data_IF_321317986253
#
_entry.id   IF_321317986253
#
_cell.length_a   1.000
_cell.length_b   1.000
_cell.length_c   1.000
_cell.angle_alpha   90.00
_cell.angle_beta   90.00
_cell.angle_gamma   90.00
#
_symmetry.space_group_name_H-M   'P 1'
#
loop_
_entity.id
_entity.type
_entity.pdbx_description
1 polymer ?
#
# COMPACT_ATOMS: atom_id res chain seq x y z
N UNK A 1 -31.00 -9.48 17.40
CA UNK A 1 -31.42 -9.52 16.11
C UNK A 1 -32.21 -8.53 15.58
N UNK A 2 -31.36 -7.40 14.14
CA UNK A 2 -32.50 -6.64 13.71
C UNK A 2 -33.46 -7.44 12.95
N UNK A 3 -34.38 -6.59 13.03
CA UNK A 3 -35.94 -6.78 11.55
C UNK A 3 -34.80 -6.86 10.13
N UNK A 4 -35.75 -6.95 8.84
CA UNK A 4 -35.20 -6.73 7.33
C UNK A 4 -35.32 -5.00 7.63
N UNK A 5 -36.51 -4.22 7.85
CA UNK A 5 -36.38 -2.98 8.21
C UNK A 5 -35.41 -2.15 8.15
N UNK A 6 -34.95 -2.39 9.89
CA UNK A 6 -33.83 -2.50 10.80
C UNK A 6 -32.68 -2.48 9.81
N UNK A 7 -32.69 -3.34 9.34
CA UNK A 7 -31.28 -3.87 8.44
C UNK A 7 -30.71 -3.05 7.37
N UNK A 8 -31.93 -2.73 6.81
CA UNK A 8 -32.00 -2.06 5.53
C UNK A 8 -32.04 -0.28 5.52
N UNK A 9 -32.29 0.13 6.86
CA UNK A 9 -32.42 1.38 7.57
C UNK A 9 -30.67 1.48 7.98
N UNK A 10 -30.07 0.71 8.45
CA UNK A 10 -28.52 0.50 8.69
C UNK A 10 -27.66 0.71 7.65
N UNK A 11 -28.53 -0.13 6.24
CA UNK A 11 -26.93 0.35 5.13
C UNK A 11 -27.22 0.92 4.90
N UNK A 12 -28.82 2.13 4.50
CA UNK A 12 -28.99 2.92 4.32
C UNK A 12 -27.98 4.55 4.72
N UNK A 13 -28.23 4.20 6.02
CA UNK A 13 -27.49 5.34 6.79
C UNK A 13 -26.17 5.18 6.78
N UNK A 14 -25.53 4.24 6.65
CA UNK A 14 -24.03 3.73 6.57
C UNK A 14 -23.59 4.31 4.86
N UNK A 15 -24.12 4.13 3.65
CA UNK A 15 -23.97 4.92 2.57
C UNK A 15 -23.87 6.06 2.64
N UNK A 16 -24.77 6.49 3.24
CA UNK A 16 -25.24 8.29 3.27
C UNK A 16 -23.53 8.91 3.98
N UNK A 17 -23.94 8.13 5.57
CA UNK A 17 -22.28 8.44 6.49
C UNK A 17 -21.13 8.26 5.78
N UNK A 18 -20.45 7.58 4.70
CA UNK A 18 -19.37 6.92 4.09
C UNK A 18 -19.97 7.69 2.85
N UNK A 19 -20.71 8.44 2.19
CA UNK A 19 -20.22 8.90 0.73
C UNK A 19 -19.11 10.10 0.84
N UNK A 20 -19.38 10.45 -0.22
CA UNK A 20 -18.08 11.79 -0.44
C UNK A 20 -19.39 13.28 -0.22
N UNK A 21 -18.73 13.59 1.01
CA UNK A 21 -19.63 14.68 1.46
C UNK A 21 -20.57 14.68 2.82
N UNK A 22 -20.64 13.32 3.04
CA UNK A 22 -20.97 13.03 4.73
C UNK A 22 -22.36 13.76 4.77
N UNK A 23 -23.10 13.90 4.20
CA UNK A 23 -24.75 13.97 4.27
C UNK A 23 -25.91 13.59 5.40
N UNK A 24 -24.93 12.58 6.69
CA UNK A 24 -25.77 12.46 7.45
C UNK A 24 -25.85 13.41 8.53
N UNK A 25 -26.94 13.84 9.19
CA UNK A 25 -27.39 14.61 9.94
C UNK A 25 -26.46 13.79 11.59
N UNK A 26 -26.96 14.77 12.67
CA UNK A 26 -26.19 13.96 14.05
C UNK A 26 -27.14 13.06 14.35
N UNK A 27 -28.53 13.35 14.48
CA UNK A 27 -29.44 12.30 14.82
C UNK A 27 -29.86 11.01 14.16
N UNK A 28 -29.26 11.09 12.54
CA UNK A 28 -29.19 10.62 11.79
C UNK A 28 -27.89 8.97 12.13
N UNK A 29 -27.08 9.56 12.51
CA UNK A 29 -25.83 9.02 13.35
C UNK A 29 -25.54 8.70 14.74
N UNK A 30 -26.86 9.25 15.39
CA UNK A 30 -27.03 8.40 16.69
C UNK A 30 -28.06 7.61 16.10
N UNK A 31 -29.11 7.35 15.13
CA UNK A 31 -29.65 5.95 14.81
C UNK A 31 -29.12 5.23 14.78
N UNK A 32 -27.56 5.63 13.38
CA UNK A 32 -27.00 4.44 13.12
C UNK A 32 -26.34 3.46 14.08
N UNK A 33 -25.72 4.25 15.46
CA UNK A 33 -24.61 3.71 16.09
C UNK A 33 -25.84 2.82 17.38
N UNK A 34 -27.25 3.14 17.26
CA UNK A 34 -28.49 2.37 17.78
C UNK A 34 -28.75 1.10 17.23
N UNK A 35 -28.65 1.25 15.89
CA UNK A 35 -28.88 -0.41 15.01
C UNK A 35 -27.92 -1.11 14.90
N UNK A 36 -26.26 -0.16 14.88
CA UNK A 36 -25.02 -1.16 14.79
C UNK A 36 -24.86 -1.85 16.46
N UNK A 37 -25.39 -1.37 17.80
CA UNK A 37 -25.16 -1.91 19.12
C UNK A 37 -26.87 -2.81 19.04
N UNK A 38 -27.36 -2.95 18.29
CA UNK A 38 -28.80 -3.70 18.08
C UNK A 38 -28.34 -5.19 17.47
N UNK A 39 -27.37 -4.86 16.52
CA UNK A 39 -26.67 -6.05 15.44
C UNK A 39 -25.63 -6.66 15.88
N UNK A 40 -25.12 -6.59 16.76
CA UNK A 40 -23.77 -7.08 17.43
C UNK A 40 -24.38 -8.79 17.73
N UNK A 41 -24.05 -9.61 17.29
CA UNK A 41 -24.08 -10.53 17.78
C UNK A 41 -24.26 -10.94 19.04
N UNK A 42 -25.05 -11.85 19.65
CA UNK A 42 -24.90 -12.21 21.14
C UNK A 42 -23.99 -13.92 20.94
N UNK A 43 -22.98 -13.51 21.66
CA UNK A 43 -22.11 -14.87 21.43
C UNK A 43 -22.75 -15.62 22.73
N UNK A 44 -23.41 -16.63 21.79
CA UNK A 44 -23.82 -18.04 23.01
C UNK A 44 -23.10 -19.11 23.06
N UNK A 45 -22.59 -19.36 24.09
CA UNK A 45 -21.33 -20.63 24.14
C UNK A 45 -21.92 -21.93 23.44
N UNK A 46 -21.01 -22.17 22.45
CA UNK A 46 -21.49 -23.53 21.80
C UNK A 46 -20.76 -24.79 22.16
N UNK A 47 -21.40 -25.83 22.62
CA UNK A 47 -21.31 -26.87 23.54
C UNK A 47 -20.54 -27.79 22.28
N UNK A 48 -19.00 -27.49 22.29
CA UNK A 48 -18.32 -28.87 21.82
C UNK A 48 -18.19 -30.53 21.93
N UNK A 49 -18.40 -31.07 20.54
CA UNK A 49 -18.34 -32.32 20.65
C UNK A 49 -17.12 -33.01 20.33
N UNK A 50 -16.74 -33.71 20.70
CA UNK A 50 -15.30 -34.58 20.46
C UNK A 50 -14.89 -35.28 19.38
N UNK A 51 -13.34 -34.20 18.99
CA UNK A 51 -12.74 -34.60 17.72
C UNK A 51 -12.35 -35.75 18.01
N UNK A 52 -12.15 -36.67 16.89
CA UNK A 52 -11.15 -37.82 17.01
C UNK A 52 -10.17 -37.71 16.95
N UNK A 53 -9.14 -38.32 17.74
CA UNK A 53 -7.61 -37.94 17.11
C UNK A 53 -6.96 -38.96 16.18
N UNK A 54 -5.71 -38.11 15.09
CA UNK A 54 -5.56 -38.51 14.18
C UNK A 54 -3.75 -38.93 14.95
N UNK A 55 -3.17 -39.68 14.36
CA UNK A 55 -1.76 -39.94 14.89
C UNK A 55 -0.78 -39.20 13.65
N UNK A 56 0.22 -39.11 14.27
CA UNK A 56 1.39 -38.12 13.75
C UNK A 56 2.39 -39.29 12.68
N UNK A 57 2.76 -38.99 11.59
CA UNK A 57 3.52 -39.05 10.95
C UNK A 57 4.90 -38.69 10.67
N UNK A 58 6.14 -39.25 11.05
CA UNK A 58 7.01 -38.83 11.38
C UNK A 58 8.24 -38.32 9.86
N UNK A 59 9.35 -37.44 10.23
CA UNK A 59 9.72 -37.02 8.85
C UNK A 59 10.83 -37.18 8.50
N UNK A 60 11.07 -37.07 7.46
CA UNK A 60 12.39 -37.20 6.79
C UNK A 60 12.46 -36.29 5.70
N UNK A 61 13.37 -35.34 5.78
CA UNK A 61 14.93 -34.90 4.81
C UNK A 61 15.29 -33.44 4.70
N UNK A 62 16.61 -34.05 5.24
CA UNK A 62 17.46 -32.52 5.39
C UNK A 62 17.92 -32.68 3.86
N UNK A 63 18.41 -31.53 3.09
CA UNK A 63 20.16 -31.61 2.65
C UNK A 63 20.70 -29.98 3.18
N UNK A 64 21.90 -30.58 3.32
CA UNK A 64 23.01 -29.61 3.33
C UNK A 64 23.19 -28.51 2.30
N UNK A 65 24.44 -27.17 2.48
CA UNK A 65 24.82 -26.39 2.18
C UNK A 65 25.93 -26.42 1.04
N UNK A 66 25.78 -25.53 -0.23
CA UNK A 66 26.74 -25.71 -1.37
C UNK A 66 27.68 -24.34 -1.64
N UNK A 67 28.65 -23.95 -1.36
CA UNK A 67 29.60 -22.93 -1.48
C UNK A 67 31.22 -22.99 -2.18
N UNK A 68 30.95 -22.21 -2.87
CA UNK A 68 32.68 -21.78 -3.73
C UNK A 68 31.99 -21.69 -4.77
N UNK A 69 32.56 -20.95 -6.01
CA UNK A 69 33.45 -19.66 -5.89
C UNK A 69 33.68 -19.30 -7.27
N UNK A 70 34.31 -17.93 -7.01
CA UNK A 70 34.64 -16.93 -8.18
C UNK A 70 35.72 -17.24 -9.40
N UNK A 71 35.53 -16.24 -10.21
CA UNK A 71 36.86 -15.86 -11.47
C UNK A 71 36.21 -14.61 -11.65
N UNK A 72 37.60 -14.07 -11.67
CA UNK A 72 37.86 -12.69 -12.12
C UNK A 72 37.92 -12.58 -13.68
N UNK A 73 37.82 -10.83 -14.46
CA UNK A 73 38.85 -10.79 -15.39
C UNK A 73 38.77 -10.74 -16.60
N UNK A 74 38.32 -9.49 -16.93
CA UNK A 74 38.52 -8.60 -17.93
C UNK A 74 38.13 -8.78 -19.48
N UNK A 75 38.08 -7.33 -20.31
CA UNK A 75 37.82 -7.57 -21.83
C UNK A 75 38.83 -6.95 -22.54
N UNK A 76 38.58 -6.09 -23.85
CA UNK A 76 37.87 -5.71 -24.51
C UNK A 76 37.83 -5.86 -26.63
N UNK A 77 36.70 -5.26 -27.13
CA UNK A 77 36.77 -4.85 -28.32
C UNK A 77 35.56 -4.05 -29.17
N UNK A 78 35.91 -2.32 -29.42
CA UNK A 78 36.31 -1.63 -30.25
C UNK A 78 35.57 -2.06 -31.18
N UNK A 79 35.27 -0.47 -32.11
CA UNK A 79 35.85 0.76 -32.96
C UNK A 79 34.21 0.18 -34.20
N UNK A 80 33.73 0.98 -34.32
CA UNK A 80 33.35 1.29 -36.02
C UNK A 80 32.72 3.05 -36.35
N UNK A 81 33.48 3.92 -35.92
CA UNK A 81 32.74 5.37 -36.91
C UNK A 81 32.48 5.43 -38.12
N UNK A 82 31.84 6.02 -38.29
CA UNK A 82 31.56 6.57 -39.37
C UNK A 82 30.20 7.39 -40.12
N UNK A 83 29.90 8.72 -40.43
CA UNK A 83 29.31 10.00 -40.47
C UNK A 83 29.91 10.73 -41.67
N UNK A 84 28.93 11.50 -42.67
CA UNK A 84 27.96 11.22 -43.20
C UNK A 84 28.34 11.74 -45.05
N UNK A 85 26.96 11.59 -45.84
CA UNK A 85 27.22 12.40 -46.94
C UNK A 85 25.95 12.91 -47.52
N UNK A 86 26.07 14.87 -47.59
CA UNK A 86 25.03 15.21 -48.19
C UNK A 86 25.00 15.60 -49.57
N UNK A 87 24.12 14.89 -50.38
CA UNK A 87 24.43 15.59 -51.72
C UNK A 87 23.36 16.54 -51.79
N UNK A 88 23.34 17.42 -53.05
CA UNK A 88 22.77 18.44 -53.16
C UNK A 88 22.45 18.58 -54.78
N UNK A 89 21.33 19.15 -54.82
CA UNK A 89 20.84 19.62 -55.86
C UNK A 89 21.48 19.58 -57.66
N UNK A 90 20.27 18.89 -58.48
CA UNK A 90 20.47 19.87 -60.13
C UNK A 90 19.39 19.27 -60.86
N UNK A 91 19.47 20.34 -61.41
CA UNK A 91 18.06 20.78 -62.36
C UNK A 91 18.47 20.69 -63.63
N UNK A 92 17.66 20.84 -64.55
CA UNK A 92 17.45 20.89 -66.18
C UNK A 92 17.22 19.94 -66.70
N UNK A 93 16.19 19.88 -68.03
CA UNK A 93 15.39 21.14 -68.90
C UNK A 93 14.56 20.78 -69.37
N UNK A 94 13.48 21.47 -69.94
CA UNK A 94 12.50 21.51 -71.23
C UNK A 94 11.98 20.27 -72.43
N UNK A 95 10.71 20.96 -72.91
CA UNK A 95 10.25 21.68 -73.43
C UNK A 95 8.53 21.36 -73.89
N UNK A 96 7.85 22.40 -74.13
CA UNK A 96 6.80 22.63 -75.00
C UNK A 96 5.65 20.88 -76.04
N UNK A 97 4.52 21.36 -75.15
CA UNK A 97 3.49 21.47 -76.39
C UNK A 97 2.21 21.93 -76.07
N UNK A 98 1.77 23.30 -76.30
CA UNK A 98 0.00 23.26 -76.35
C UNK A 98 -0.34 22.82 -77.62
N UNK A 99 -1.77 22.08 -77.71
CA UNK A 99 -2.87 22.84 -78.15
C UNK A 99 -4.24 21.51 -77.57
N UNK A 100 -5.28 22.05 -77.53
CA UNK A 100 -6.80 21.44 -77.22
C UNK A 100 -7.09 20.22 -78.38
N UNK A 101 -8.16 19.21 -77.54
CA UNK A 101 -8.94 18.89 -77.65
C UNK A 101 -9.83 17.89 -76.78
N UNK A 102 -11.12 18.69 -76.34
CA UNK A 102 -12.18 18.00 -76.10
C UNK A 102 -13.10 17.33 -76.76
N UNK A 103 -14.21 16.84 -76.99
CA UNK A 103 -15.11 16.21 -75.80
C UNK A 103 -15.49 13.95 -75.52
N UNK A 104 -15.49 14.42 -74.53
CA UNK A 104 -17.02 13.43 -74.04
C UNK A 104 -17.01 12.58 -73.17
N UNK A 105 -18.24 12.57 -72.01
CA UNK A 105 -18.57 11.49 -71.50
C UNK A 105 -18.24 10.23 -70.74
N UNK A 106 -18.23 11.15 -69.08
CA UNK A 106 -18.63 10.10 -68.29
C UNK A 106 -18.96 10.72 -66.67
N UNK A 107 -20.29 10.82 -66.47
CA UNK A 107 -20.81 11.74 -65.28
C UNK A 107 -20.27 10.79 -64.54
N UNK A 108 -19.29 10.74 -63.52
CA UNK A 108 -18.78 10.54 -62.35
C UNK A 108 -19.60 11.03 -60.75
N UNK A 109 -20.09 9.75 -60.30
CA UNK A 109 -20.88 10.61 -58.99
C UNK A 109 -19.89 11.29 -58.33
N UNK A 110 -20.00 12.76 -57.89
CA UNK A 110 -18.87 13.13 -57.11
C UNK A 110 -19.35 13.45 -55.77
N UNK A 111 -19.43 11.77 -55.41
CA UNK A 111 -19.35 12.22 -53.64
C UNK A 111 -18.63 11.41 -53.43
N UNK A 112 -17.51 11.76 -53.07
CA UNK A 112 -16.52 11.40 -51.90
C UNK A 112 -15.70 12.25 -50.67
N UNK A 113 -15.80 13.60 -51.08
CA UNK A 113 -14.88 14.20 -50.50
C UNK A 113 -15.56 14.68 -49.21
N UNK A 114 -16.46 15.27 -49.49
CA UNK A 114 -17.38 15.66 -48.17
C UNK A 114 -17.65 14.29 -47.01
N UNK A 115 -17.45 12.89 -47.32
CA UNK A 115 -17.44 11.97 -46.12
C UNK A 115 -16.30 11.97 -45.55
N UNK A 116 -15.12 11.91 -46.59
CA UNK A 116 -13.83 12.06 -45.80
C UNK A 116 -12.85 12.96 -45.00
N UNK A 117 -13.50 14.16 -45.29
CA UNK A 117 -13.54 15.15 -44.10
C UNK A 117 -13.72 15.06 -43.07
N UNK A 118 -15.09 14.51 -42.88
CA UNK A 118 -16.11 14.47 -41.97
C UNK A 118 -15.34 13.15 -41.35
N UNK A 119 -15.04 11.99 -41.57
CA UNK A 119 -14.58 11.22 -41.14
C UNK A 119 -12.83 11.72 -40.04
N UNK A 120 -12.29 12.62 -41.07
CA UNK A 120 -10.91 13.36 -40.59
C UNK A 120 -11.06 13.63 -39.45
N UNK A 121 -12.16 14.80 -39.88
CA UNK A 121 -12.71 15.63 -38.37
C UNK A 121 -13.07 14.55 -37.08
N UNK A 122 -13.53 13.73 -37.24
CA UNK A 122 -14.42 13.10 -36.49
C UNK A 122 -13.31 12.36 -36.02
N UNK A 123 -11.76 11.71 -36.40
CA UNK A 123 -10.69 11.01 -35.87
C UNK A 123 -9.75 11.96 -34.73
N UNK A 124 -9.90 13.11 -35.64
CA UNK A 124 -8.88 14.55 -35.22
C UNK A 124 -9.40 14.95 -33.99
N UNK A 125 -10.88 15.08 -33.92
CA UNK A 125 -11.56 15.35 -32.62
C UNK A 125 -12.07 14.65 -31.88
N UNK A 126 -11.74 13.07 -31.73
CA UNK A 126 -12.16 11.90 -31.03
C UNK A 126 -10.57 11.60 -30.48
N UNK A 127 -9.38 11.83 -31.40
CA UNK A 127 -8.39 11.27 -30.64
C UNK A 127 -7.82 13.00 -29.88
N UNK A 128 -8.70 14.56 -30.22
CA UNK A 128 -8.23 15.57 -29.14
C UNK A 128 -9.44 15.37 -28.03
N UNK A 129 -10.50 14.76 -28.17
CA UNK A 129 -11.18 14.96 -27.04
C UNK A 129 -11.03 13.72 -26.02
N UNK A 130 -10.09 12.80 -26.68
CA UNK A 130 -9.72 11.33 -25.47
C UNK A 130 -8.20 11.61 -24.68
N UNK A 131 -7.67 12.78 -25.22
CA UNK A 131 -6.07 13.43 -24.52
C UNK A 131 -7.27 14.33 -23.79
N UNK A 132 -8.08 15.14 -23.59
CA UNK A 132 -8.81 16.22 -22.70
C UNK A 132 -9.62 15.18 -21.67
N UNK A 133 -10.01 14.08 -22.15
CA UNK A 133 -11.15 13.36 -21.20
C UNK A 133 -10.05 12.61 -20.29
N UNK A 134 -8.56 12.21 -20.80
CA UNK A 134 -8.04 11.16 -19.93
C UNK A 134 -6.68 11.96 -18.87
N UNK A 135 -6.93 13.18 -18.61
CA UNK A 135 -6.60 14.08 -17.62
C UNK A 135 -6.77 13.71 -15.99
N UNK A 136 -6.62 12.19 -15.35
CA UNK A 136 -6.63 12.63 -14.01
C UNK A 136 -6.49 13.59 -13.35
N UNK A 137 -7.87 13.83 -12.72
CA UNK A 137 -7.82 14.88 -11.26
C UNK A 137 -6.53 14.91 -10.75
N UNK A 138 -5.36 15.62 -11.12
CA UNK A 138 -4.33 16.21 -10.66
C UNK A 138 -4.40 17.60 -10.29
N UNK A 139 -4.20 17.36 -9.11
CA UNK A 139 -4.23 18.90 -8.34
C UNK A 139 -3.24 19.94 -8.75
N UNK A 140 -3.85 21.39 -9.09
CA UNK A 140 -2.98 22.13 -9.56
C UNK A 140 -1.89 22.33 -8.83
N UNK A 141 -0.60 22.79 -9.41
CA UNK A 141 0.88 22.71 -8.80
C UNK A 141 0.85 23.74 -8.30
N UNK A 142 1.37 24.61 -7.15
CA UNK A 142 2.54 25.41 -6.81
C UNK A 142 3.64 25.85 -7.79
N UNK A 143 4.26 26.76 -7.59
CA UNK A 143 5.40 27.41 -7.85
C UNK A 143 6.82 26.44 -7.76
N UNK A 144 6.61 26.27 -5.79
CA UNK A 144 7.45 25.65 -5.08
C UNK A 144 7.28 24.00 -5.45
N UNK A 145 6.19 23.78 -5.61
CA UNK A 145 6.03 22.04 -5.84
C UNK A 145 6.43 22.19 -7.40
N UNK A 146 6.24 22.69 -8.08
CA UNK A 146 6.81 22.21 -9.81
C UNK A 146 8.53 22.50 -9.88
N UNK A 147 8.93 23.58 -8.94
CA UNK A 147 10.42 23.72 -8.55
C UNK A 147 10.75 22.37 -8.12
N UNK A 148 10.48 21.30 -7.14
CA UNK A 148 10.39 20.52 -6.43
C UNK A 148 10.39 19.36 -7.32
N UNK A 149 9.07 19.28 -8.11
CA UNK A 149 9.41 17.84 -9.30
C UNK A 149 10.59 18.02 -10.49
N UNK A 150 10.96 19.70 -10.58
CA UNK A 150 11.90 19.73 -11.83
C UNK A 150 13.33 19.30 -10.92
N UNK A 151 13.07 19.42 -9.78
CA UNK A 151 14.39 18.80 -9.00
C UNK A 151 14.13 17.23 -9.01
N UNK A 152 13.10 16.47 -8.68
CA UNK A 152 13.04 14.92 -8.71
C UNK A 152 13.21 14.75 -9.95
N UNK A 153 13.27 15.55 -11.47
CA UNK A 153 13.41 14.60 -12.46
C UNK A 153 14.86 14.56 -12.90
N UNK A 154 15.78 15.93 -12.22
CA UNK A 154 17.11 15.76 -12.48
C UNK A 154 17.66 14.46 -12.02
N UNK A 155 17.09 13.78 -11.33
CA UNK A 155 17.49 12.75 -10.42
C UNK A 155 17.53 11.58 -11.86
N UNK A 156 17.25 11.86 -12.75
CA UNK A 156 17.22 10.55 -13.95
C UNK A 156 16.92 9.17 -13.30
N UNK A 157 15.79 9.05 -12.55
CA UNK A 157 15.69 7.43 -11.76
C UNK A 157 14.32 6.99 -12.35
N UNK A 158 13.55 8.24 -12.84
CA UNK A 158 12.23 7.69 -13.60
C UNK A 158 12.11 8.03 -15.20
N UNK A 159 11.28 7.25 -15.56
CA UNK A 159 10.45 7.35 -16.62
C UNK A 159 10.16 8.87 -17.13
N UNK A 160 10.74 9.11 -18.45
CA UNK A 160 10.12 10.66 -18.73
C UNK A 160 8.80 10.96 -19.04
N UNK A 161 8.83 11.50 -18.58
CA UNK A 161 7.31 12.05 -18.36
C UNK A 161 6.26 11.29 -17.64
N UNK A 162 7.15 9.90 -16.45
CA UNK A 162 5.70 9.58 -15.98
C UNK A 162 5.29 10.68 -14.73
N UNK A 163 6.04 11.49 -14.48
CA UNK A 163 5.96 12.06 -12.82
C UNK A 163 4.98 12.44 -12.94
N UNK A 164 3.52 12.07 -11.77
CA UNK A 164 2.51 12.63 -11.47
C UNK A 164 2.38 13.30 -10.23
N UNK A 165 2.08 14.70 -9.83
CA UNK A 165 2.10 15.04 -8.60
C UNK A 165 0.64 14.24 -8.34
N UNK A 166 0.22 13.99 -6.69
CA UNK A 166 -0.64 13.05 -6.34
C UNK A 166 -1.02 14.10 -5.02
N UNK A 167 -0.40 15.48 -4.32
CA UNK A 167 -0.89 15.89 -3.39
C UNK A 167 0.12 16.29 -2.55
N UNK A 168 -0.51 17.13 -1.25
CA UNK A 168 0.06 17.60 -0.18
C UNK A 168 -0.47 17.26 0.60
N UNK A 169 0.04 17.24 2.55
CA UNK A 169 0.07 17.38 3.53
C UNK A 169 1.18 17.41 4.67
N UNK A 170 1.03 18.57 5.32
CA UNK A 170 1.79 18.46 6.48
C UNK A 170 3.15 19.41 6.07
N UNK A 171 3.14 20.14 5.04
CA UNK A 171 4.28 20.61 4.19
C UNK A 171 4.99 19.60 3.36
N UNK A 172 4.66 18.16 3.17
CA UNK A 172 5.06 17.31 2.34
C UNK A 172 4.31 16.83 0.89
N UNK A 173 5.32 17.35 0.17
CA UNK A 173 4.58 16.72 -1.35
C UNK A 173 4.81 15.64 -1.80
N UNK A 174 3.99 15.06 -2.29
CA UNK A 174 4.17 13.88 -2.75
C UNK A 174 3.62 13.60 -4.56
N UNK A 175 4.53 12.66 -5.05
CA UNK A 175 4.36 12.71 -6.55
C UNK A 175 4.53 10.85 -6.58
N UNK A 176 3.67 10.17 -7.83
CA UNK A 176 4.22 9.07 -8.50
C UNK A 176 4.50 9.19 -9.67
N UNK A 177 5.38 7.82 -9.96
CA UNK A 177 6.49 8.30 -10.47
C UNK A 177 6.79 6.75 -11.49
N UNK A 178 6.95 6.05 -12.80
CA UNK A 178 7.52 4.73 -13.02
C UNK A 178 9.01 4.67 -13.39
N UNK A 179 9.52 3.81 -12.84
CA UNK A 179 10.92 3.62 -13.34
C UNK A 179 10.85 2.24 -13.74
N UNK A 180 12.22 2.00 -15.00
CA UNK A 180 12.36 0.65 -15.54
C UNK A 180 11.65 0.60 -16.72
N UNK A 181 11.41 1.38 -17.70
CA UNK A 181 10.17 1.52 -18.53
C UNK A 181 8.68 0.89 -18.34
N UNK A 182 8.50 1.37 -16.89
CA UNK A 182 7.34 1.01 -16.33
C UNK A 182 7.07 0.16 -15.30
N UNK A 183 8.19 -0.95 -16.02
CA UNK A 183 7.78 -1.87 -14.63
C UNK A 183 8.36 -1.94 -13.02
N UNK A 184 8.29 -0.93 -12.61
CA UNK A 184 8.31 -0.41 -11.56
C UNK A 184 7.52 0.84 -10.97
N UNK A 185 6.56 0.77 -10.23
CA UNK A 185 5.80 1.84 -9.80
C UNK A 185 6.51 2.55 -8.07
N UNK A 186 7.11 3.98 -8.68
CA UNK A 186 7.76 4.50 -7.61
C UNK A 186 6.90 5.85 -6.78
N UNK A 187 6.83 6.34 -5.90
CA UNK A 187 6.78 7.13 -4.76
C UNK A 187 7.75 8.36 -4.54
N UNK A 188 7.73 9.41 -4.74
CA UNK A 188 8.68 10.51 -4.12
C UNK A 188 7.70 11.76 -3.25
N UNK A 189 8.73 11.76 -2.15
CA UNK A 189 8.41 13.00 -1.32
C UNK A 189 9.42 13.80 -1.12
N UNK A 190 8.89 14.88 -0.94
CA UNK A 190 9.56 16.32 -0.95
C UNK A 190 9.05 17.07 0.40
N UNK A 191 10.15 17.37 1.12
CA UNK A 191 9.89 18.59 2.67
C UNK A 191 10.75 19.51 2.65
N UNK A 192 10.37 20.67 2.86
CA UNK A 192 11.76 21.90 2.76
C UNK A 192 12.20 21.88 1.23
N UNK A 193 13.68 21.49 1.67
CA UNK A 193 14.69 21.35 0.71
C UNK A 193 15.38 19.57 0.19
N UNK A 194 14.39 18.54 1.01
CA UNK A 194 14.75 17.50 0.68
C UNK A 194 13.97 16.34 0.28
N UNK A 195 14.32 15.74 -0.89
CA UNK A 195 13.62 14.53 -1.56
C UNK A 195 13.69 13.38 -1.61
N UNK A 196 13.07 12.22 -1.39
CA UNK A 196 13.68 10.92 -0.97
C UNK A 196 12.35 10.22 -2.03
N UNK A 197 12.83 8.71 -2.35
CA UNK A 197 11.86 8.02 -3.63
C UNK A 197 12.04 6.79 -2.93
N UNK A 198 11.19 5.94 -3.27
CA UNK A 198 11.21 3.97 -3.72
C UNK A 198 10.13 3.54 -4.35
N UNK A 199 11.09 3.01 -5.18
CA UNK A 199 10.39 2.24 -6.03
C UNK A 199 9.92 0.34 -5.63
N UNK A 200 9.18 0.07 -6.14
CA UNK A 200 8.41 -1.24 -5.82
C UNK A 200 8.03 -2.12 -7.24
N UNK A 201 8.00 -2.94 -7.76
CA UNK A 201 7.80 -4.00 -8.97
C UNK A 201 6.50 -4.15 -8.11
N UNK A 202 5.45 -4.09 -8.93
CA UNK A 202 4.36 -4.23 -9.10
C UNK A 202 3.73 -6.03 -8.82
N UNK A 203 3.33 -6.55 -7.77
CA UNK A 203 3.13 -8.40 -8.23
C UNK A 203 2.48 -8.77 -9.82
N UNK A 204 3.60 -9.76 -10.04
CA UNK A 204 3.27 -10.38 -11.08
C UNK A 204 1.39 -10.82 -11.99
N UNK A 205 1.31 -11.13 -10.53
CA UNK A 205 0.17 -12.11 -10.23
C UNK A 205 -0.56 -11.53 -9.02
N UNK A 206 -1.76 -11.10 -9.89
CA UNK A 206 -2.59 -10.03 -8.40
C UNK A 206 -3.42 -11.26 -8.19
N UNK A 207 -3.45 -12.59 -8.23
CA UNK A 207 -4.16 -13.53 -7.29
C UNK A 207 -3.69 -14.60 -6.07
N UNK A 208 -2.22 -14.26 -6.05
CA UNK A 208 -1.86 -14.64 -5.25
C UNK A 208 -1.50 -13.68 -4.11
N UNK A 209 -2.11 -12.45 -3.81
CA UNK A 209 -2.07 -11.29 -3.14
C UNK A 209 -3.12 -10.46 -2.91
N UNK A 210 -4.70 -10.56 -2.84
CA UNK A 210 -5.54 -9.76 -3.22
C UNK A 210 -5.48 -7.94 -2.79
N UNK A 211 -4.21 -8.22 -2.09
CA UNK A 211 -3.72 -6.48 -2.05
C UNK A 211 -2.29 -6.89 -2.39
N UNK A 212 -2.50 -5.59 -3.49
CA UNK A 212 -1.20 -5.12 -4.31
C UNK A 212 0.01 -4.82 -3.03
N UNK A 213 1.24 -4.56 -2.69
CA UNK A 213 2.24 -4.08 -1.95
C UNK A 213 2.50 -2.97 -1.96
N UNK A 214 1.67 -2.23 -0.70
CA UNK A 214 1.82 -0.59 -1.22
C UNK A 214 3.19 -0.24 -1.10
N UNK A 215 3.19 0.88 -2.24
CA UNK A 215 4.31 1.66 -2.45
C UNK A 215 4.53 2.68 -1.40
N UNK A 216 5.29 2.50 -0.61
CA UNK A 216 5.72 3.43 0.68
C UNK A 216 7.06 3.99 0.41
N UNK A 217 7.10 5.52 1.00
CA UNK A 217 8.56 5.97 0.88
C UNK A 217 8.58 6.95 2.16
N UNK A 218 9.36 7.11 3.18
CA UNK A 218 9.68 7.99 4.39
C UNK A 218 11.17 8.93 4.30
N UNK A 219 10.97 10.18 5.01
CA UNK A 219 11.91 11.08 4.90
C UNK A 219 11.49 11.46 6.23
N UNK A 220 12.72 11.55 7.07
CA UNK A 220 13.39 12.23 8.32
C UNK A 220 13.70 13.71 8.06
N UNK A 221 13.20 14.84 8.90
CA UNK A 221 13.24 16.07 9.03
C UNK A 221 14.28 16.61 9.90
N UNK A 222 14.86 17.15 10.09
CA UNK A 222 15.36 17.92 11.55
C UNK A 222 14.91 19.54 11.64
N UNK A 223 14.18 19.95 12.37
CA UNK A 223 13.28 21.44 12.64
C UNK A 223 13.77 22.22 13.40
N UNK A 224 14.75 22.63 14.17
CA UNK A 224 15.64 23.14 14.96
C UNK A 224 16.06 21.80 16.39
N UNK A 225 15.20 21.89 17.34
CA UNK A 225 15.08 20.82 18.19
C UNK A 225 14.49 19.57 17.66
N UNK A 226 13.65 19.61 16.97
CA UNK A 226 12.65 18.79 16.38
C UNK A 226 13.23 18.00 15.26
N UNK A 227 12.73 16.73 15.64
CA UNK A 227 13.09 15.61 14.78
C UNK A 227 11.48 15.19 13.90
N UNK A 228 11.20 15.11 12.44
CA UNK A 228 9.80 14.60 12.24
C UNK A 228 10.37 13.54 11.33
N UNK A 229 9.66 12.76 11.37
CA UNK A 229 9.79 11.18 10.40
C UNK A 229 8.08 11.94 9.57
N UNK A 230 8.71 11.73 7.94
CA UNK A 230 7.36 11.60 7.16
C UNK A 230 7.01 10.40 6.42
N UNK A 231 6.24 10.05 6.32
CA UNK A 231 5.37 8.80 5.55
C UNK A 231 4.62 9.45 4.39
N UNK A 232 5.03 8.61 3.38
CA UNK A 232 3.59 8.53 2.08
C UNK A 232 3.59 7.51 1.41
N UNK A 233 2.58 7.05 1.57
CA UNK A 233 2.04 5.49 0.79
C UNK A 233 1.16 5.52 -0.04
N UNK A 234 1.07 5.03 -1.25
CA UNK A 234 0.18 4.83 -2.44
C UNK A 234 -0.46 3.52 -1.93
N UNK A 235 -1.72 3.45 -1.81
CA UNK A 235 -2.80 2.64 -1.94
C UNK A 235 -3.97 2.34 -2.68
N UNK A 236 -4.24 0.77 -3.10
CA UNK A 236 -5.31 1.22 -3.62
C UNK A 236 -6.83 0.19 -2.85
N UNK A 237 -7.78 1.15 -2.95
CA UNK A 237 -9.02 1.10 -2.71
C UNK A 237 -9.43 -0.29 -2.81
N UNK A 238 -10.98 -0.56 -2.12
CA UNK A 238 -11.26 -1.96 -2.77
C UNK A 238 -12.40 -1.30 -4.42
N UNK A 239 -11.87 -0.50 -4.85
CA UNK A 239 -12.59 -0.53 -6.42
C UNK A 239 -11.12 0.08 -7.32
N UNK A 240 -9.85 -0.85 -6.97
CA UNK A 240 -8.77 -0.36 -7.43
C UNK A 240 -8.21 1.01 -7.62
N UNK A 241 -9.07 2.20 -6.87
CA UNK A 241 -8.27 3.28 -7.42
C UNK A 241 -7.54 3.76 -6.51
N UNK A 242 -6.02 4.36 -6.77
CA UNK A 242 -5.00 4.75 -6.07
C UNK A 242 -5.19 5.73 -4.82
N UNK A 243 -5.01 5.64 -3.41
CA UNK A 243 -5.42 6.40 -2.67
C UNK A 243 -4.16 7.13 -1.93
N UNK A 244 -3.58 7.72 -1.68
CA UNK A 244 -2.43 8.56 -1.16
C UNK A 244 -2.55 9.01 0.32
N UNK A 245 -1.61 8.23 1.24
CA UNK A 245 -1.81 8.02 2.62
C UNK A 245 -0.69 9.07 3.10
N UNK A 246 -0.57 10.39 3.90
CA UNK A 246 0.57 11.28 4.36
C UNK A 246 0.18 11.18 5.96
N UNK A 247 1.50 10.52 6.37
CA UNK A 247 1.52 10.41 7.62
C UNK A 247 3.11 11.58 8.59
N UNK A 248 2.93 12.05 9.69
CA UNK A 248 4.18 12.89 10.41
C UNK A 248 4.14 12.11 11.61
N UNK A 249 4.87 11.93 12.08
CA UNK A 249 5.71 11.43 13.63
C UNK A 249 6.59 12.56 14.29
N UNK A 250 6.57 13.11 15.29
CA UNK A 250 7.46 13.89 16.05
C UNK A 250 8.33 12.59 16.85
N UNK A 251 9.69 12.86 16.28
CA UNK A 251 10.76 12.21 16.44
C UNK A 251 11.46 12.37 17.96
N UNK A 252 11.10 13.66 18.04
CA UNK A 252 11.61 14.14 19.27
C UNK A 252 10.81 14.37 19.93
N UNK A 253 9.66 14.12 20.41
CA UNK A 253 8.95 13.63 21.38
C UNK A 253 9.04 13.19 22.60
N UNK A 254 9.91 12.17 22.35
CA UNK A 254 9.56 10.76 22.90
C UNK A 254 8.46 9.36 22.21
N UNK A 255 8.78 8.68 22.09
CA UNK A 255 7.64 7.70 21.99
C UNK A 255 6.69 7.59 23.84
N UNK A 256 5.55 8.20 23.74
CA UNK A 256 4.90 7.65 25.00
C UNK A 256 4.56 6.53 24.60
N UNK A 257 5.19 5.54 24.74
CA UNK A 257 4.38 4.01 24.61
C UNK A 257 3.28 3.46 25.26
N UNK A 258 3.02 4.70 26.62
CA UNK A 258 2.06 4.03 27.91
C UNK A 258 0.63 4.59 26.96
N UNK A 259 0.97 5.87 26.03
CA UNK A 259 -0.69 5.90 25.45
C UNK A 259 -1.41 5.42 24.26
N UNK A 260 -0.54 3.76 24.22
CA UNK A 260 -0.94 2.45 23.48
C UNK A 260 -1.85 1.69 24.34
N UNK A 261 -1.87 2.04 25.91
CA UNK A 261 -2.57 1.02 26.61
C UNK A 261 -3.06 1.74 27.54
N UNK A 262 -4.28 0.84 27.85
CA UNK A 262 -4.88 1.37 28.85
C UNK A 262 -4.44 0.82 30.19
N UNK A 263 -5.57 1.66 31.73
CA UNK A 263 -5.20 1.46 33.01
C UNK A 263 -4.67 0.34 33.07
N UNK A 264 -5.39 -0.32 32.98
CA UNK A 264 -5.81 -2.31 33.54
C UNK A 264 -4.26 -2.46 33.10
N UNK A 265 -3.87 -2.76 31.78
CA UNK A 265 -2.71 -3.10 30.90
C UNK A 265 -1.76 -2.03 31.32
N UNK A 266 -1.73 -1.04 31.71
CA UNK A 266 -0.22 -0.67 32.81
C UNK A 266 0.02 -1.08 33.90
N UNK A 267 -1.09 -1.17 34.55
CA UNK A 267 -0.73 -2.03 35.97
C UNK A 267 0.13 -3.59 35.45
N UNK A 268 -0.58 -4.09 34.42
CA UNK A 268 -0.21 -5.64 33.83
C UNK A 268 1.74 -4.92 33.86
N UNK A 269 1.53 -4.09 32.80
CA UNK A 269 3.28 -3.82 32.20
C UNK A 269 4.00 -3.53 33.26
N UNK A 270 3.34 -2.82 34.24
CA UNK A 270 4.89 -2.93 35.54
C UNK A 270 4.81 -3.75 36.44
N UNK A 271 4.06 -4.98 36.43
CA UNK A 271 4.64 -5.87 37.34
C UNK A 271 5.42 -6.55 35.88
N UNK A 272 5.30 -6.75 35.20
CA UNK A 272 6.47 -7.59 33.74
C UNK A 272 7.72 -6.47 33.91
N UNK A 273 7.86 -5.20 34.24
CA UNK A 273 8.49 -4.31 34.41
C UNK A 273 9.16 -4.54 35.21
N UNK A 274 8.86 -5.06 36.74
CA UNK A 274 8.93 -5.43 37.69
C UNK A 274 10.11 -6.90 37.68
N UNK A 275 9.79 -7.21 37.03
CA UNK A 275 10.48 -8.72 36.68
C UNK A 275 12.03 -8.44 35.53
N UNK A 276 11.82 -7.41 35.18
CA UNK A 276 13.17 -6.96 33.86
C UNK A 276 12.42 -6.84 32.44
N UNK A 277 11.36 -6.73 32.00
CA UNK A 277 11.03 -6.37 31.10
C UNK A 277 10.47 -5.60 30.60
N UNK A 278 11.09 -4.78 29.49
CA UNK A 278 11.60 -3.97 29.00
C UNK A 278 9.94 -3.05 27.99
N UNK A 279 9.25 -1.87 28.70
CA UNK A 279 7.96 -2.01 28.72
C UNK A 279 7.63 -1.32 27.58
N UNK A 280 8.50 -0.48 27.04
CA UNK A 280 8.05 0.11 25.53
C UNK A 280 8.30 -0.72 24.08
N UNK A 281 8.61 -2.11 24.70
CA UNK A 281 8.87 -3.33 23.75
C UNK A 281 7.43 -3.86 23.48
N UNK A 282 7.10 -4.00 24.71
CA UNK A 282 5.76 -5.02 25.00
C UNK A 282 4.77 -4.36 23.60
N UNK A 283 3.81 -5.35 23.28
CA UNK A 283 2.17 -5.11 22.54
C UNK A 283 1.85 -6.22 22.62
N UNK A 284 -0.10 -5.54 23.14
CA UNK A 284 -0.78 -6.53 23.27
C UNK A 284 -1.08 -7.06 22.01
N UNK A 285 -1.01 -9.14 22.06
CA UNK A 285 -1.49 -10.00 21.10
C UNK A 285 -3.14 -10.14 21.38
N UNK A 286 -3.35 -9.99 22.66
CA UNK A 286 -4.95 -10.69 22.58
C UNK A 286 -5.19 -10.46 24.37
N UNK A 287 -6.67 -11.00 24.14
CA UNK A 287 -6.98 -11.18 26.06
C UNK A 287 -7.84 -12.76 26.01
N UNK A 288 -7.73 -13.37 27.13
CA UNK A 288 -8.18 -14.04 28.03
C UNK A 288 -9.41 -13.28 28.52
N UNK A 289 -10.40 -13.37 28.63
CA UNK A 289 -11.31 -11.94 29.48
C UNK A 289 -10.71 -10.51 29.23
N UNK A 290 -10.47 -10.66 30.68
CA UNK A 290 -9.71 -9.22 30.98
C UNK A 290 -8.37 -9.50 30.90
N UNK A 291 -7.84 -10.41 31.05
CA UNK A 291 -6.39 -10.88 30.85
C UNK A 291 -5.53 -10.54 29.82
N UNK A 292 -4.59 -9.61 29.95
CA UNK A 292 -4.08 -8.90 28.29
C UNK A 292 -2.78 -10.17 28.29
N UNK A 293 -2.76 -10.60 27.45
CA UNK A 293 -1.45 -11.49 26.38
C UNK A 293 -0.71 -10.58 25.67
N UNK A 294 0.68 -10.38 26.12
CA UNK A 294 1.82 -9.74 25.18
C UNK A 294 2.74 -10.06 24.78
N UNK A 295 3.54 -9.70 24.04
CA UNK A 295 4.27 -10.12 23.30
C UNK A 295 5.61 -8.99 23.56
N UNK A 296 6.67 -9.25 23.80
CA UNK A 296 7.72 -8.17 24.19
C UNK A 296 8.59 -8.47 22.32
N UNK A 297 9.29 -7.41 21.81
CA UNK A 297 9.97 -7.79 20.56
C UNK A 297 11.44 -7.09 21.02
N UNK A 298 11.71 -7.26 22.29
CA UNK A 298 13.05 -6.37 22.82
C UNK A 298 14.01 -7.77 22.44
N UNK A 299 14.99 -7.67 21.78
CA UNK A 299 15.80 -8.62 21.44
C UNK A 299 15.61 -10.08 20.95
N UNK A 300 15.46 -11.22 22.26
CA UNK A 300 14.31 -12.39 21.01
C UNK A 300 12.90 -11.92 21.71
N UNK A 301 12.06 -12.70 20.59
CA UNK A 301 10.79 -12.58 20.98
C UNK A 301 10.27 -13.40 22.67
N UNK A 302 9.49 -12.85 23.46
CA UNK A 302 8.99 -13.62 24.36
C UNK A 302 7.54 -12.77 24.88
N UNK A 303 6.81 -14.32 24.77
CA UNK A 303 5.06 -13.89 25.15
C UNK A 303 5.02 -14.01 26.89
N UNK A 304 4.18 -12.95 27.59
CA UNK A 304 3.98 -13.24 28.79
C UNK A 304 2.51 -13.06 28.80
N UNK A 305 1.84 -13.45 29.78
CA UNK A 305 1.21 -13.44 30.73
C UNK A 305 0.98 -13.33 32.34
N UNK A 306 0.53 -12.35 32.92
CA UNK A 306 0.39 -12.33 34.58
C UNK A 306 -0.88 -13.04 34.80
N UNK A 307 -0.52 -14.08 35.74
CA UNK A 307 -1.55 -14.75 35.86
C UNK A 307 -2.24 -14.23 37.29
N UNK A 308 -3.66 -14.06 36.71
CA UNK A 308 -4.59 -13.29 37.94
C UNK A 308 -4.49 -13.47 39.10
N UNK A 309 -4.59 -15.15 39.41
CA UNK A 309 -4.50 -15.84 40.73
C UNK A 309 -3.28 -15.70 41.65
N UNK A 310 -1.96 -15.65 41.03
CA UNK A 310 -0.75 -15.67 41.65
C UNK A 310 0.36 -14.20 41.83
N UNK A 311 -0.54 -13.47 40.48
CA UNK A 311 0.35 -12.10 40.33
C UNK A 311 1.54 -12.44 40.05
N UNK A 312 2.02 -13.55 39.58
CA UNK A 312 3.01 -13.49 38.80
C UNK A 312 3.17 -13.85 36.96
N UNK A 313 4.23 -13.33 36.43
CA UNK A 313 4.37 -13.53 34.85
C UNK A 313 5.10 -15.07 35.04
N UNK A 314 3.85 -15.66 33.78
CA UNK A 314 4.65 -16.69 33.10
C UNK A 314 5.09 -16.30 31.43
N UNK A 315 6.20 -16.69 31.13
CA UNK A 315 6.67 -16.41 29.94
C UNK A 315 7.25 -17.70 29.03
N UNK A 316 6.94 -17.60 27.66
CA UNK A 316 7.60 -18.21 26.72
C UNK A 316 8.56 -17.70 25.40
N UNK A 317 9.62 -18.00 25.82
CA UNK A 317 10.78 -17.20 24.95
C UNK A 317 10.61 -18.55 23.63
N UNK A 318 10.81 -19.19 23.24
CA UNK A 318 10.95 -20.43 22.84
C UNK A 318 9.76 -20.97 21.72
N UNK A 319 9.70 -20.41 20.79
CA UNK A 319 8.56 -20.93 19.66
C UNK A 319 9.12 -22.27 19.71
N UNK A 320 7.68 -23.61 19.63
CA UNK A 320 8.22 -24.71 19.16
C UNK A 320 6.67 -24.77 17.40
N UNK A 321 8.01 -24.73 16.63
CA UNK A 321 7.22 -24.81 15.36
C UNK A 321 6.72 -23.64 14.69
N UNK A 322 7.30 -22.29 15.51
CA UNK A 322 6.59 -20.63 15.37
C UNK A 322 5.56 -20.41 16.34
N UNK A 323 5.67 -21.14 17.15
CA UNK A 323 4.35 -21.18 17.76
C UNK A 323 4.71 -21.25 19.56
N UNK A 324 4.55 -19.68 20.20
CA UNK A 324 5.19 -19.68 21.75
C UNK A 324 3.95 -20.22 22.58
N UNK A 325 4.29 -21.23 23.29
CA UNK A 325 3.30 -22.02 23.99
C UNK A 325 3.62 -21.59 25.66
N UNK A 326 2.57 -21.03 26.40
CA UNK A 326 2.64 -21.01 27.85
C UNK A 326 1.56 -21.50 28.36
N UNK A 327 1.88 -21.87 29.60
CA UNK A 327 0.55 -22.55 29.98
C UNK A 327 0.12 -21.73 31.76
N UNK A 328 -0.67 -21.40 32.22
CA UNK A 328 -1.56 -20.42 33.00
C UNK A 328 -2.65 -21.13 33.88
N UNK A 329 -2.38 -22.23 35.28
CA UNK A 329 -3.28 -22.82 35.64
C UNK A 329 -3.80 -23.93 34.61
N UNK A 330 -5.05 -24.29 34.38
CA UNK A 330 -5.64 -25.06 33.33
C UNK A 330 -6.02 -24.07 31.70
N UNK A 331 -5.30 -22.96 31.37
CA UNK A 331 -5.41 -22.71 30.29
C UNK A 331 -3.79 -22.55 29.55
N UNK A 332 -3.88 -22.97 28.53
CA UNK A 332 -2.65 -22.64 27.44
C UNK A 332 -2.85 -22.00 26.55
N UNK A 333 -1.72 -20.60 26.13
CA UNK A 333 -2.09 -19.71 25.76
C UNK A 333 -1.09 -20.21 24.10
N UNK A 334 -1.34 -20.07 22.79
CA UNK A 334 -0.60 -20.54 22.08
C UNK A 334 -0.74 -19.08 20.78
N UNK A 335 0.65 -18.53 21.10
CA UNK A 335 0.78 -17.54 20.20
C UNK A 335 1.63 -18.06 18.74
N UNK A 336 0.99 -17.39 17.97
CA UNK A 336 1.43 -17.79 16.34
C UNK A 336 1.75 -16.16 15.97
N UNK A 337 3.09 -16.39 15.51
CA UNK A 337 3.70 -15.38 14.67
C UNK A 337 3.50 -15.76 12.93
N UNK A 338 2.72 -14.69 12.28
CA UNK A 338 2.34 -15.21 11.04
C UNK A 338 2.49 -14.22 9.88
N UNK A 339 3.30 -14.21 8.66
CA UNK A 339 4.03 -13.36 7.78
C UNK A 339 3.08 -12.29 7.49
N UNK A 340 1.94 -12.30 7.43
CA UNK A 340 1.00 -11.38 6.89
C UNK A 340 -0.29 -10.85 7.79
N UNK A 341 -0.28 -11.29 9.01
CA UNK A 341 -1.27 -10.83 10.07
C UNK A 341 -0.72 -10.60 11.53
N UNK A 342 0.07 -10.32 11.25
CA UNK A 342 1.32 -10.13 12.81
C UNK A 342 0.68 -11.49 13.63
N UNK A 343 1.56 -11.29 15.07
CA UNK A 343 1.31 -12.33 16.19
C UNK A 343 -0.52 -13.15 15.81
N UNK A 344 -0.89 -14.17 16.25
CA UNK A 344 -2.62 -14.35 16.75
C UNK A 344 -2.41 -15.37 18.27
N UNK A 345 -3.48 -14.80 18.79
CA UNK A 345 -3.53 -15.40 20.18
C UNK A 345 -4.72 -16.83 19.74
N UNK A 346 -4.50 -17.83 20.90
CA UNK A 346 -5.32 -19.03 20.94
C UNK A 346 -5.30 -19.42 22.08
N UNK A 347 -6.67 -19.13 22.55
CA UNK A 347 -6.82 -19.73 23.87
C UNK A 347 -7.46 -21.12 24.14
N UNK A 348 -6.80 -21.88 24.80
CA UNK A 348 -7.01 -23.11 25.03
C UNK A 348 -7.15 -23.33 26.65
N UNK A 349 -8.31 -24.32 27.04
CA UNK A 349 -8.75 -24.36 28.56
C UNK A 349 -8.74 -25.69 28.16
N UNK A 350 -8.16 -26.55 29.66
CA UNK A 350 -8.37 -27.36 30.18
C UNK A 350 -8.78 -27.85 31.40
N UNK A 351 -10.64 -28.37 30.65
CA UNK A 351 -11.04 -28.93 31.62
C UNK A 351 -12.59 -27.92 32.16
N UNK A 352 -13.53 -27.95 31.32
CA UNK A 352 -15.01 -27.18 31.28
C UNK A 352 -15.54 -28.40 32.05
#
# INVERSE_FOLDING_TARGET
MLNEAESSRRRELQRRAYAAGGGVSEAELAELRDLDARAAPIVEPEEQAPSVASEPADPSSTPEPVARGGDEGHPPSRVGDAVPEEDEAREEASDDAEEHVAPDGRRRPRVPILVLSTLVALVLGFAGAWMLLNRADTPTMTADQASAMAEIEKTARFDPGSIVYLGEKYDASVWRATSDDGAKVCVAIHVADRNEYQCTTPPEDADDSPFSEPVGVSLSQVDGEKQWSYWATLVSDITEREVLVIQRYDMSAGFDWRSQFTEGELEQIEKLTAQGVAPEYLQVVGYDADVPVFISQAGRPCVYVVDPTSDAAVESCEPDDGVYILSVGSTTYEVRETPSRGPMLTVVRTGG
#
